data_IF_608382062327
#
_entry.id   IF_608382062327
#
_cell.length_a   1.000
_cell.length_b   1.000
_cell.length_c   1.000
_cell.angle_alpha   90.00
_cell.angle_beta   90.00
_cell.angle_gamma   90.00
#
_symmetry.space_group_name_H-M   'P 1'
#
loop_
_entity.id
_entity.type
_entity.pdbx_description
1 polymer ?
#
# COMPACT_ATOMS: atom_id res chain seq x y z
N UNK A 1 7.46 23.04 -16.04
CA UNK A 1 6.96 23.08 -17.11
C UNK A 1 6.34 24.43 -17.88
N UNK A 2 7.68 24.08 -19.33
CA UNK A 2 7.32 25.62 -19.82
C UNK A 2 5.38 25.29 -20.39
N UNK A 3 4.55 26.32 -20.63
CA UNK A 3 3.57 26.43 -21.13
C UNK A 3 4.10 25.98 -22.38
N UNK A 4 2.97 25.03 -23.22
CA UNK A 4 3.04 24.63 -24.20
C UNK A 4 2.36 25.19 -25.16
N UNK A 5 2.83 26.06 -25.70
CA UNK A 5 2.20 27.40 -26.53
C UNK A 5 2.97 26.79 -28.17
N UNK A 6 1.87 25.72 -28.69
CA UNK A 6 2.47 25.46 -30.19
C UNK A 6 2.01 26.79 -30.87
N UNK A 7 2.53 27.04 -32.59
CA UNK A 7 2.18 28.09 -32.85
C UNK A 7 0.72 27.73 -33.87
N UNK A 8 0.47 26.18 -33.69
CA UNK A 8 -0.67 25.97 -34.53
C UNK A 8 -1.66 25.65 -33.49
N UNK A 9 -1.74 25.50 -32.25
CA UNK A 9 -2.76 25.89 -31.19
C UNK A 9 -3.53 23.88 -31.20
N UNK A 10 -2.35 23.30 -31.25
CA UNK A 10 -2.51 21.60 -31.74
C UNK A 10 -1.90 21.24 -30.15
N UNK A 11 -1.50 22.09 -29.06
CA UNK A 11 -1.03 21.59 -27.93
C UNK A 11 -1.95 21.80 -26.92
N UNK A 12 -1.52 20.51 -25.92
CA UNK A 12 -2.16 19.96 -24.65
C UNK A 12 -1.76 20.36 -23.26
N UNK A 13 -2.07 20.90 -22.53
CA UNK A 13 -1.24 20.65 -20.83
C UNK A 13 -2.66 20.20 -19.89
N UNK A 14 -2.40 18.58 -19.65
CA UNK A 14 -3.60 18.26 -18.77
C UNK A 14 -2.70 18.00 -17.43
N UNK A 15 -2.89 18.76 -16.34
CA UNK A 15 -2.25 18.83 -15.11
C UNK A 15 -2.36 17.96 -14.14
N UNK A 16 -3.23 17.25 -14.09
CA UNK A 16 -3.99 16.50 -13.10
C UNK A 16 -3.36 16.76 -11.71
N UNK A 17 -3.71 18.46 -11.13
CA UNK A 17 -2.93 18.71 -10.26
C UNK A 17 -3.89 18.42 -8.87
N UNK A 18 -5.03 18.31 -9.08
CA UNK A 18 -6.02 18.95 -7.96
C UNK A 18 -7.18 17.80 -7.43
N UNK A 19 -6.98 17.31 -5.82
CA UNK A 19 -7.24 16.66 -5.51
C UNK A 19 -8.73 17.02 -4.99
N UNK A 20 -9.79 16.79 -5.69
CA UNK A 20 -11.14 17.06 -5.71
C UNK A 20 -11.46 17.60 -7.09
N UNK A 21 -10.68 17.22 -7.96
CA UNK A 21 -11.43 17.56 -9.43
C UNK A 21 -11.95 16.26 -9.78
N UNK A 22 -13.10 16.63 -10.89
CA UNK A 22 -14.36 15.59 -10.88
C UNK A 22 -13.76 14.97 -12.12
N UNK A 23 -14.36 13.85 -12.50
CA UNK A 23 -13.89 12.93 -13.74
C UNK A 23 -14.06 13.91 -15.08
N UNK A 24 -15.01 14.47 -15.09
CA UNK A 24 -14.96 15.71 -16.28
C UNK A 24 -13.72 16.65 -16.13
N UNK A 25 -13.17 16.93 -15.32
CA UNK A 25 -12.33 17.82 -15.48
C UNK A 25 -11.09 17.71 -15.44
N UNK A 26 -10.65 16.28 -15.01
CA UNK A 26 -9.37 15.52 -15.27
C UNK A 26 -8.83 15.44 -16.85
N UNK A 27 -9.91 16.04 -18.29
CA UNK A 27 -9.33 15.68 -19.26
C UNK A 27 -9.41 17.30 -19.96
N UNK A 28 -9.74 18.55 -19.05
CA UNK A 28 -9.76 19.99 -19.29
C UNK A 28 -7.98 20.21 -19.64
N UNK A 29 -7.74 20.75 -20.68
CA UNK A 29 -6.72 21.75 -21.41
C UNK A 29 -6.84 22.73 -20.89
N UNK A 30 -5.45 22.87 -19.91
CA UNK A 30 -4.80 23.87 -19.19
C UNK A 30 -3.71 24.65 -19.67
N UNK A 31 -3.52 24.30 -21.13
CA UNK A 31 -2.50 25.49 -21.96
C UNK A 31 -3.08 26.39 -22.33
N UNK A 32 -4.33 26.70 -21.99
CA UNK A 32 -5.30 28.10 -23.17
C UNK A 32 -5.90 27.60 -24.62
N UNK A 33 -5.42 26.25 -25.33
CA UNK A 33 -5.70 26.07 -25.76
C UNK A 33 -7.48 25.41 -26.69
N UNK A 34 -7.83 25.09 -25.55
CA UNK A 34 -8.89 24.59 -25.20
C UNK A 34 -9.28 22.98 -25.94
N UNK A 35 -7.76 22.38 -25.83
CA UNK A 35 -7.72 20.94 -26.79
C UNK A 35 -8.45 20.27 -25.52
N UNK A 36 -9.36 20.18 -25.12
CA UNK A 36 -9.82 19.28 -24.27
C UNK A 36 -9.97 17.98 -24.75
N UNK A 37 -10.04 17.03 -23.76
CA UNK A 37 -10.19 15.57 -23.66
C UNK A 37 -11.25 14.99 -22.75
N UNK A 38 -12.25 13.84 -23.53
CA UNK A 38 -13.17 13.40 -22.60
C UNK A 38 -12.94 12.22 -21.78
N UNK A 39 -12.56 12.12 -20.74
CA UNK A 39 -12.34 11.24 -19.83
C UNK A 39 -13.19 9.95 -20.07
N UNK A 40 -12.78 8.70 -20.51
CA UNK A 40 -13.17 7.31 -20.12
C UNK A 40 -12.74 6.14 -19.24
N UNK A 41 -13.87 6.01 -18.54
CA UNK A 41 -13.14 5.02 -17.13
C UNK A 41 -12.35 5.68 -16.45
N UNK A 42 -12.42 6.77 -16.44
CA UNK A 42 -11.78 7.42 -15.35
C UNK A 42 -12.35 8.14 -14.26
N UNK A 43 -11.80 7.73 -13.05
CA UNK A 43 -12.66 8.01 -11.52
C UNK A 43 -11.36 8.82 -10.98
N UNK A 44 -12.50 9.57 -9.58
CA UNK A 44 -11.87 10.35 -8.93
C UNK A 44 -10.88 9.45 -8.52
N UNK A 45 -11.04 8.13 -7.86
CA UNK A 45 -9.71 7.15 -7.01
C UNK A 45 -9.04 7.06 -8.13
N UNK A 46 -8.87 7.24 -9.41
CA UNK A 46 -7.44 6.97 -10.19
C UNK A 46 -6.60 7.99 -9.79
N UNK A 47 -6.57 8.81 -9.20
CA UNK A 47 -5.34 9.96 -9.05
C UNK A 47 -4.59 9.51 -7.50
N UNK A 48 -3.54 9.46 -7.79
CA UNK A 48 -2.63 9.17 -6.66
C UNK A 48 -1.84 10.53 -6.61
N UNK A 49 -1.36 10.22 -5.35
CA UNK A 49 -0.81 11.67 -4.86
C UNK A 49 0.66 11.50 -5.40
N UNK A 50 1.30 10.84 -6.09
CA UNK A 50 2.48 10.87 -6.99
C UNK A 50 2.82 11.99 -7.40
N UNK A 51 4.25 12.25 -7.52
CA UNK A 51 4.81 13.44 -8.54
C UNK A 51 5.74 12.52 -8.68
N UNK A 52 6.69 13.67 -9.83
CA UNK A 52 7.84 13.42 -10.40
C UNK A 52 9.17 13.19 -9.04
N UNK A 53 8.67 14.23 -8.34
CA UNK A 53 9.68 14.42 -6.99
C UNK A 53 9.13 13.69 -5.70
N UNK A 54 8.20 13.25 -5.82
CA UNK A 54 7.00 12.46 -4.57
C UNK A 54 6.43 11.21 -4.90
N UNK A 55 7.02 10.15 -4.41
CA UNK A 55 6.65 8.41 -4.90
C UNK A 55 6.26 8.04 -3.77
N UNK A 56 4.80 7.66 -3.54
CA UNK A 56 3.95 6.93 -2.68
C UNK A 56 4.11 5.53 -3.16
N UNK A 57 3.92 4.81 -2.05
CA UNK A 57 4.01 3.26 -2.03
C UNK A 57 2.54 2.82 -2.60
N UNK A 58 2.79 1.95 -3.32
CA UNK A 58 1.26 1.21 -3.83
C UNK A 58 1.38 -0.25 -3.55
N UNK A 59 0.44 -1.01 -3.96
CA UNK A 59 0.57 -2.49 -4.13
C UNK A 59 0.57 -2.87 -5.12
N UNK A 60 1.79 -4.24 -5.31
CA UNK A 60 2.30 -4.26 -6.52
C UNK A 60 1.51 -5.46 -6.99
N UNK A 61 0.88 -4.96 -8.59
CA UNK A 61 0.29 -5.90 -9.32
C UNK A 61 0.80 -7.32 -9.59
N UNK A 62 2.05 -7.35 -9.74
CA UNK A 62 2.53 -8.82 -9.98
C UNK A 62 2.92 -9.32 -8.46
N UNK A 63 2.53 -9.48 -7.00
CA UNK A 63 2.70 -9.73 -6.27
C UNK A 63 1.84 -10.83 -5.90
N UNK A 64 0.38 -10.45 -6.41
CA UNK A 64 -0.41 -11.32 -6.50
C UNK A 64 -1.23 -12.00 -7.37
N UNK A 65 -1.39 -13.02 -7.82
CA UNK A 65 -2.78 -13.51 -8.77
C UNK A 65 -4.30 -13.82 -8.56
N UNK A 66 -4.63 -13.34 -7.57
CA UNK A 66 -5.54 -13.58 -6.85
C UNK A 66 -6.41 -12.40 -6.16
N UNK A 67 -5.77 -11.39 -5.84
CA UNK A 67 -6.13 -9.98 -5.16
C UNK A 67 -6.60 -9.52 -6.49
N UNK A 68 -8.26 -8.79 -6.33
CA UNK A 68 -7.74 -7.72 -7.36
C UNK A 68 -7.76 -6.18 -6.76
N UNK A 69 -6.64 -5.73 -7.44
CA UNK A 69 -6.78 -4.18 -7.24
C UNK A 69 -7.19 -3.11 -7.94
N UNK A 70 -7.25 -2.11 -6.98
CA UNK A 70 -7.88 -0.92 -7.72
C UNK A 70 -7.99 0.49 -7.47
N UNK A 71 -8.39 1.29 -7.56
CA UNK A 71 -7.73 2.83 -6.92
C UNK A 71 -6.33 3.37 -7.07
N UNK A 72 -5.59 3.04 -7.99
CA UNK A 72 -4.41 3.15 -8.58
C UNK A 72 -3.23 2.28 -7.62
N UNK A 73 -4.16 0.73 -7.61
CA UNK A 73 -3.53 0.26 -6.67
C UNK A 73 -3.08 0.57 -5.22
N UNK A 74 -3.95 1.50 -5.00
CA UNK A 74 -4.17 1.38 -3.10
C UNK A 74 -4.91 1.15 -1.96
N UNK A 75 -6.26 0.17 -3.10
CA UNK A 75 -7.46 -0.99 -2.58
C UNK A 75 -7.06 -2.12 -3.14
N UNK A 76 -7.25 -3.17 -1.99
CA UNK A 76 -6.85 -4.84 -2.82
C UNK A 76 -8.30 -5.38 -1.97
N UNK A 77 -8.81 -5.89 -2.94
CA UNK A 77 -9.70 -7.00 -2.50
C UNK A 77 -9.29 -8.26 -2.81
N UNK A 78 -9.44 -9.17 -1.48
CA UNK A 78 -9.01 -10.65 -1.63
C UNK A 78 -10.46 -11.30 -1.60
N UNK A 79 -10.43 -12.30 -2.18
CA UNK A 79 -11.34 -13.06 -2.34
C UNK A 79 -11.03 -14.78 -1.79
N UNK A 80 -11.48 -15.21 -0.86
CA UNK A 80 -11.82 -16.54 -0.53
C UNK A 80 -11.02 -17.27 1.00
N UNK A 81 -11.13 -18.35 1.60
CA UNK A 81 -11.52 -19.21 2.26
C UNK A 81 -9.73 -19.25 2.65
N UNK A 82 -8.36 -18.59 2.05
CA UNK A 82 -7.08 -18.78 2.33
C UNK A 82 -6.38 -17.53 2.26
N UNK A 83 -5.52 -17.52 3.16
CA UNK A 83 -4.22 -16.24 2.53
C UNK A 83 -4.08 -15.94 1.59
N UNK A 84 -3.90 -14.62 0.94
CA UNK A 84 -3.88 -14.43 -0.30
C UNK A 84 -2.84 -12.94 -0.26
N UNK A 85 -1.31 -13.03 0.23
CA UNK A 85 -0.89 -11.65 -0.12
C UNK A 85 -0.70 -10.87 -1.09
N UNK A 86 -0.66 -9.67 -0.97
CA UNK A 86 0.02 -7.92 -1.68
C UNK A 86 0.86 -7.82 -0.95
N UNK A 87 1.98 -7.51 -1.61
CA UNK A 87 3.30 -6.95 -1.22
C UNK A 87 3.31 -5.37 -1.59
N UNK A 88 4.04 -4.27 -1.23
CA UNK A 88 4.21 -2.68 -1.69
C UNK A 88 4.90 -3.04 -2.92
N UNK A 89 5.64 -2.12 -3.73
CA UNK A 89 6.02 -1.90 -4.87
C UNK A 89 6.99 -1.20 -4.33
N UNK A 90 7.34 -1.10 -2.79
CA UNK A 90 8.22 -0.41 -2.35
C UNK A 90 9.34 -0.98 -1.22
N UNK A 91 10.27 -1.55 -1.01
CA UNK A 91 11.21 -2.23 -0.52
C UNK A 91 11.82 -1.18 0.15
N UNK A 92 12.22 -1.27 1.31
CA UNK A 92 12.94 -0.50 2.50
C UNK A 92 14.43 -1.83 3.09
N UNK A 93 15.55 -0.93 3.10
CA UNK A 93 16.62 -1.78 3.86
C UNK A 93 17.61 -0.25 4.62
N UNK A 94 17.23 0.46 4.76
CA UNK A 94 17.71 1.51 5.68
C UNK A 94 16.42 2.29 5.73
N UNK A 95 16.57 3.37 7.02
CA UNK A 95 15.89 5.00 7.17
C UNK A 95 14.67 4.30 8.09
N UNK A 96 13.79 4.96 8.57
CA UNK A 96 12.57 5.20 9.32
C UNK A 96 11.54 5.81 8.24
N UNK A 97 10.47 4.30 8.44
CA UNK A 97 9.26 4.67 7.23
C UNK A 97 8.13 4.10 8.28
N UNK A 98 6.84 5.00 7.77
CA UNK A 98 5.85 5.00 8.51
C UNK A 98 4.66 4.87 7.10
N UNK A 99 3.50 3.58 7.32
CA UNK A 99 2.52 3.72 6.68
C UNK A 99 1.44 3.91 7.10
N UNK A 100 0.14 3.66 6.76
CA UNK A 100 -0.93 3.16 7.24
C UNK A 100 -1.79 2.75 6.03
N UNK A 101 -2.49 1.79 6.53
CA UNK A 101 -3.84 0.59 6.64
C UNK A 101 -4.77 1.10 6.82
N UNK A 102 -6.00 1.39 6.11
CA UNK A 102 -7.41 1.22 6.08
C UNK A 102 -8.11 0.26 5.75
N UNK A 103 -9.00 -0.36 7.13
CA UNK A 103 -9.52 -1.50 7.35
C UNK A 103 -10.94 -1.34 6.48
N UNK A 104 -11.26 -1.59 5.53
CA UNK A 104 -12.62 -1.80 4.62
C UNK A 104 -13.53 -2.41 5.19
N UNK A 105 -13.11 -4.07 5.29
CA UNK A 105 -13.57 -4.48 5.32
C UNK A 105 -12.92 -5.81 6.01
N UNK A 106 -13.64 -6.93 6.84
CA UNK A 106 -12.50 -7.78 8.19
C UNK A 106 -12.43 -9.20 7.08
N UNK A 107 -11.69 -9.81 7.18
CA UNK A 107 -11.45 -11.04 7.12
C UNK A 107 -11.28 -12.05 7.96
N UNK A 108 -11.37 -13.30 8.22
CA UNK A 108 -10.36 -14.34 8.94
C UNK A 108 -9.05 -14.48 8.51
N UNK A 109 -8.45 -13.87 7.38
CA UNK A 109 -7.94 -14.45 6.96
C UNK A 109 -6.96 -12.87 6.45
N UNK A 110 -6.61 -11.70 7.11
CA UNK A 110 -6.40 -10.68 7.12
C UNK A 110 -5.63 -10.39 8.11
N UNK A 111 -3.90 -10.16 7.79
CA UNK A 111 -3.05 -9.85 8.45
C UNK A 111 -2.20 -8.70 7.52
N UNK A 112 -1.62 -8.29 8.48
CA UNK A 112 -0.66 -6.48 7.54
C UNK A 112 0.35 -6.76 8.35
N UNK A 113 1.63 -6.70 7.82
CA UNK A 113 3.02 -6.58 8.28
C UNK A 113 4.24 -6.46 7.55
N UNK A 114 5.22 -6.95 7.75
CA UNK A 114 6.60 -6.94 7.22
C UNK A 114 7.28 -8.31 6.70
N UNK A 115 7.86 -8.35 5.33
CA UNK A 115 8.49 -9.63 5.12
C UNK A 115 9.48 -9.02 3.99
N UNK A 116 10.41 -9.89 3.78
CA UNK A 116 12.21 -9.62 3.29
C UNK A 116 11.34 -10.00 1.60
N UNK A 117 12.28 -9.02 0.74
CA UNK A 117 11.18 -8.79 -0.71
C UNK A 117 12.01 -10.15 -1.63
N UNK A 118 13.39 -10.40 -1.45
CA UNK A 118 14.00 -11.60 -2.03
C UNK A 118 14.28 -12.67 -1.03
N UNK A 119 14.27 -13.46 -1.11
CA UNK A 119 14.74 -14.90 -0.23
C UNK A 119 15.91 -15.62 -0.53
N UNK A 120 16.42 -15.83 0.24
CA UNK A 120 17.90 -16.88 -0.20
C UNK A 120 17.68 -18.11 -0.53
N UNK A 121 16.18 -18.59 -0.41
CA UNK A 121 15.62 -19.82 -1.19
C UNK A 121 15.10 -19.56 -2.74
N UNK A 122 15.47 -18.38 -3.26
CA UNK A 122 15.07 -17.62 -4.30
C UNK A 122 13.51 -17.75 -4.72
N UNK A 123 12.62 -18.03 -3.52
CA UNK A 123 11.21 -17.72 -3.97
C UNK A 123 10.84 -16.13 -3.78
N UNK A 124 10.72 -15.86 -4.69
CA UNK A 124 10.27 -14.65 -5.46
C UNK A 124 8.73 -14.85 -5.63
N UNK A 125 7.77 -15.68 -5.73
CA UNK A 125 6.55 -16.31 -5.82
C UNK A 125 5.89 -15.95 -4.10
N UNK A 126 4.75 -14.90 -4.27
CA UNK A 126 3.79 -14.81 -2.60
C UNK A 126 3.06 -16.23 -3.20
N UNK A 127 3.56 -17.33 -2.46
CA UNK A 127 2.97 -18.47 -2.87
C UNK A 127 1.30 -18.29 -1.91
N UNK A 128 0.39 -18.85 -2.43
CA UNK A 128 -0.92 -18.73 -2.30
C UNK A 128 -1.80 -19.19 -0.87
N UNK A 129 -0.77 -19.44 0.33
CA UNK A 129 -1.06 -19.54 1.21
C UNK A 129 0.02 -18.63 2.57
N UNK A 130 0.85 -18.30 1.94
CA UNK A 130 2.13 -17.73 2.83
C UNK A 130 1.62 -16.25 3.13
N UNK A 131 1.48 -16.43 4.68
CA UNK A 131 1.05 -14.97 5.16
C UNK A 131 2.64 -14.51 6.00
N UNK A 132 2.55 -12.59 5.89
CA UNK A 132 3.78 -12.46 6.93
C UNK A 132 3.77 -12.80 8.55
N UNK A 133 5.09 -13.80 8.43
CA UNK A 133 5.08 -14.19 10.34
C UNK A 133 5.18 -16.07 9.73
N UNK A 134 5.28 -16.37 8.73
CA UNK A 134 5.38 -17.71 8.44
C UNK A 134 6.68 -18.08 8.98
N UNK A 135 7.84 -16.89 8.71
CA UNK A 135 9.35 -17.54 8.90
C UNK A 135 9.61 -16.41 9.84
N UNK A 136 11.14 -16.63 10.53
CA UNK A 136 11.49 -15.58 11.70
C UNK A 136 11.64 -14.37 11.12
N UNK A 137 12.22 -14.22 9.93
CA UNK A 137 12.01 -13.24 9.49
C UNK A 137 10.88 -11.83 9.23
N UNK A 138 10.21 -12.20 9.34
CA UNK A 138 8.58 -11.99 8.76
C UNK A 138 7.87 -11.62 10.21
N UNK A 139 7.21 -10.50 10.34
CA UNK A 139 6.34 -10.28 11.56
C UNK A 139 4.79 -9.87 10.86
N UNK A 140 3.76 -10.33 11.55
CA UNK A 140 2.38 -9.48 11.06
C UNK A 140 1.54 -9.95 12.50
N UNK A 141 0.92 -8.48 12.21
CA UNK A 141 -0.07 -8.54 12.66
C UNK A 141 -1.72 -8.54 12.16
N UNK A 142 -2.21 -9.39 13.07
CA UNK A 142 -3.84 -10.13 12.78
C UNK A 142 -4.78 -9.19 13.17
N UNK A 143 -6.09 -9.53 12.95
CA UNK A 143 -7.30 -8.92 13.21
C UNK A 143 -7.24 -9.31 14.77
N UNK A 144 -7.20 -10.46 15.11
CA UNK A 144 -7.52 -11.50 16.20
C UNK A 144 -6.71 -10.87 17.50
N UNK A 145 -5.69 -9.69 17.71
CA UNK A 145 -4.81 -9.11 18.27
C UNK A 145 -3.24 -9.93 18.29
N UNK A 146 -3.12 -11.11 17.56
CA UNK A 146 -2.06 -12.03 17.47
C UNK A 146 -0.97 -11.38 16.72
N UNK A 147 0.14 -11.24 17.05
CA UNK A 147 1.43 -11.29 16.42
C UNK A 147 1.95 -13.17 15.96
N UNK A 148 2.23 -13.02 14.75
CA UNK A 148 2.59 -13.99 14.02
C UNK A 148 4.32 -13.86 13.17
N UNK A 149 5.42 -14.58 13.75
CA UNK A 149 6.51 -15.08 13.69
C UNK A 149 7.15 -16.29 13.55
N UNK A 150 7.93 -16.78 12.92
CA UNK A 150 7.92 -18.27 12.93
C UNK A 150 6.95 -19.35 13.10
N UNK A 151 6.29 -19.01 11.93
CA UNK A 151 4.43 -19.67 12.28
C UNK A 151 4.37 -19.59 13.69
N UNK A 152 4.54 -19.24 14.34
CA UNK A 152 3.82 -19.03 15.74
C UNK A 152 3.52 -17.73 15.55
N UNK A 153 2.42 -17.94 16.94
CA UNK A 153 0.96 -16.67 16.86
C UNK A 153 1.23 -16.40 19.01
N UNK A 154 1.58 -15.47 19.05
CA UNK A 154 1.66 -14.54 20.53
C UNK A 154 0.42 -14.05 20.58
N UNK A 155 -0.51 -14.47 21.08
CA UNK A 155 -1.91 -14.46 21.24
C UNK A 155 -1.98 -13.02 22.61
N UNK A 156 -3.39 -12.43 22.18
CA UNK A 156 -3.45 -11.09 22.82
C UNK A 156 -2.12 -10.02 23.13
N UNK A 157 -1.46 -10.08 21.71
CA UNK A 157 -0.04 -9.11 21.72
C UNK A 157 -0.36 -7.69 21.81
N UNK A 158 -1.72 -7.53 20.83
CA UNK A 158 -2.14 -6.15 20.62
C UNK A 158 -3.49 -5.79 20.75
N UNK A 159 -4.35 -4.92 19.83
CA UNK A 159 -5.47 -5.03 20.30
C UNK A 159 -6.32 -5.79 18.79
N UNK A 160 -7.56 -6.30 19.41
CA UNK A 160 -8.18 -6.81 17.99
C UNK A 160 -8.53 -5.22 17.01
N UNK A 161 -8.65 -5.30 15.42
CA UNK A 161 -9.11 -4.59 14.72
C UNK A 161 -10.28 -4.99 13.95
N UNK A 162 -11.15 -3.66 13.15
CA UNK A 162 -12.08 -4.02 12.30
C UNK A 162 -12.38 -3.60 11.55
N UNK A 163 -13.72 -3.33 10.58
CA UNK A 163 -13.69 -2.25 9.45
C UNK A 163 -13.38 -0.94 10.20
N UNK A 164 -13.17 0.56 9.47
CA UNK A 164 -13.14 1.35 9.93
C UNK A 164 -11.91 1.46 10.76
N UNK A 165 -11.20 0.82 11.23
CA UNK A 165 -9.81 0.96 12.23
C UNK A 165 -8.64 0.96 11.21
N UNK A 166 -7.67 2.12 11.36
CA UNK A 166 -6.49 2.38 10.87
C UNK A 166 -5.51 1.63 11.41
N UNK A 167 -4.42 0.75 10.60
CA UNK A 167 -3.50 0.47 11.12
C UNK A 167 -2.06 1.12 10.59
N UNK A 168 -1.65 1.52 11.52
CA UNK A 168 0.04 2.18 11.26
C UNK A 168 0.81 1.75 11.40
N UNK A 169 1.84 1.44 10.90
CA UNK A 169 3.11 0.58 10.92
C UNK A 169 3.98 1.49 11.07
N UNK A 170 4.98 1.66 11.86
CA UNK A 170 6.41 2.27 12.10
C UNK A 170 7.43 1.39 11.82
N UNK A 171 8.23 1.42 10.91
CA UNK A 171 9.67 0.76 10.27
C UNK A 171 10.83 1.82 10.33
N UNK A 172 11.79 1.37 11.66
CA UNK A 172 13.26 1.85 11.97
C UNK A 172 13.98 0.39 11.26
N UNK A 173 14.81 0.69 10.18
CA UNK A 173 15.61 -0.33 9.61
C UNK A 173 16.90 -0.29 10.35
N UNK A 174 17.11 1.31 10.82
CA UNK A 174 18.87 1.63 11.46
C UNK A 174 18.94 1.26 12.73
N UNK A 175 17.37 1.14 13.94
CA UNK A 175 17.20 0.90 14.83
C UNK A 175 16.90 -1.05 14.72
N UNK A 176 16.76 -1.49 13.91
CA UNK A 176 15.90 -2.69 13.94
C UNK A 176 14.95 -2.63 14.44
N UNK A 177 13.63 -2.03 14.48
CA UNK A 177 12.56 -1.83 15.23
C UNK A 177 11.49 -2.04 14.58
N UNK A 178 10.24 -2.87 15.04
CA UNK A 178 8.89 -2.31 14.19
C UNK A 178 7.95 -2.31 15.40
N UNK A 179 7.08 -1.19 15.16
CA UNK A 179 5.79 -0.72 15.97
C UNK A 179 4.51 -1.02 15.10
N UNK A 180 3.66 -1.12 15.99
CA UNK A 180 2.19 -1.12 15.19
C UNK A 180 1.46 0.14 16.14
N UNK A 181 0.20 0.12 15.35
CA UNK A 181 -0.54 1.30 15.66
C UNK A 181 -1.90 1.30 15.11
N UNK A 182 -2.94 1.46 16.30
CA UNK A 182 -4.55 1.46 16.08
C UNK A 182 -5.07 2.35 15.81
N UNK A 183 -5.50 3.75 15.35
CA UNK A 183 -6.58 4.57 15.14
C UNK A 183 -5.03 5.65 15.79
N UNK A 184 -4.17 5.61 15.82
CA UNK A 184 -3.05 6.41 16.16
C UNK A 184 -2.37 5.91 17.25
N UNK A 185 -2.96 5.08 18.07
CA UNK A 185 -2.50 4.76 19.32
C UNK A 185 -1.37 3.47 19.53
N UNK A 186 -0.73 3.01 20.12
CA UNK A 186 0.19 2.13 19.95
C UNK A 186 -0.27 1.36 20.40
N UNK A 187 0.03 0.00 19.82
CA UNK A 187 -0.77 -1.43 19.94
C UNK A 187 0.02 -2.55 19.91
N UNK A 188 0.27 -3.63 20.80
CA UNK A 188 1.22 -4.42 21.15
C UNK A 188 2.63 -3.97 22.05
N UNK A 189 3.55 -4.50 21.71
CA UNK A 189 5.18 -4.32 22.30
C UNK A 189 5.77 -3.74 21.03
N UNK A 190 7.21 -3.27 21.30
CA UNK A 190 8.18 -2.75 20.02
C UNK A 190 8.45 -4.24 19.79
N UNK A 191 8.81 -4.72 18.27
CA UNK A 191 9.45 -5.90 17.30
C UNK A 191 11.12 -5.20 17.60
N UNK A 192 11.66 -5.97 18.16
CA UNK A 192 13.39 -5.92 17.81
C UNK A 192 13.95 -6.60 16.59
N UNK A 193 15.12 -7.20 16.47
CA UNK A 193 15.80 -7.42 15.34
C UNK A 193 15.67 -7.56 14.33
N UNK A 194 15.18 -6.47 13.79
CA UNK A 194 14.66 -6.22 12.49
C UNK A 194 15.93 -6.37 11.37
N UNK A 195 16.42 -6.66 10.77
CA UNK A 195 17.49 -6.84 9.76
C UNK A 195 17.40 -6.56 8.02
N UNK A 196 18.16 -5.80 7.16
CA UNK A 196 18.05 -6.33 6.20
C UNK A 196 18.17 -7.11 5.54
#
# INVERSE_FOLDING_TARGET
PKRYSGTYGDGFYLNFSTLGETATTMGLDRSGNNNNFTPVNLEISDFSLDTPSNTFATLNPLSTSVNTLSNGNLYSTGGGASWRPVSSDMSMSSGRWYWEIYIDTVSSYQMHGIRPQIRDDGDVNHDNDHYPGTRSDEWGYNTDARLHNSASATSSWGDTYTAGDIIGVALDMDAGTLNFYKNGSATGSQITGISA
#
